data_IF_088330288483
#
_entry.id   IF_088330288483
#
_cell.length_a   1.000
_cell.length_b   1.000
_cell.length_c   1.000
_cell.angle_alpha   90.00
_cell.angle_beta   90.00
_cell.angle_gamma   90.00
#
_symmetry.space_group_name_H-M   'P 1'
#
loop_
_entity.id
_entity.type
_entity.pdbx_description
1 polymer ?
2 non-polymer ?
3 non-polymer ?
4 water ?
#
# COMPACT_ATOMS: atom_id res chain seq x y z
N UNK A 1 -0.49 16.20 9.99
CA UNK A 1 0.67 15.28 10.13
C UNK A 1 0.79 14.36 8.89
N UNK A 2 -0.31 13.96 8.31
CA UNK A 2 -0.37 13.04 7.13
C UNK A 2 -0.41 13.80 5.81
N UNK A 3 -0.48 15.14 5.84
CA UNK A 3 -0.97 15.91 4.68
C UNK A 3 -0.08 15.81 3.45
N UNK A 4 1.21 15.61 3.60
CA UNK A 4 2.05 15.56 2.39
C UNK A 4 1.82 14.25 1.62
N UNK A 5 1.17 13.24 2.24
CA UNK A 5 0.82 12.00 1.55
C UNK A 5 -0.44 12.13 0.69
N UNK A 6 -1.25 13.15 0.94
CA UNK A 6 -2.58 13.21 0.33
C UNK A 6 -2.47 13.53 -1.13
N UNK A 7 -3.33 12.93 -1.92
CA UNK A 7 -3.44 13.21 -3.34
C UNK A 7 -3.49 11.95 -4.15
N UNK A 8 -3.25 12.12 -5.45
CA UNK A 8 -3.34 11.04 -6.44
C UNK A 8 -1.93 10.74 -6.91
N UNK A 9 -1.57 9.47 -6.89
CA UNK A 9 -0.21 9.00 -7.14
C UNK A 9 -0.25 7.86 -8.17
N UNK A 10 0.75 7.83 -9.05
CA UNK A 10 0.80 6.80 -10.09
C UNK A 10 2.10 6.01 -9.96
N UNK A 11 2.03 4.71 -10.18
CA UNK A 11 3.21 3.85 -10.08
C UNK A 11 4.17 4.15 -11.23
N UNK A 12 5.45 4.38 -10.88
CA UNK A 12 6.49 4.66 -11.87
C UNK A 12 7.71 3.77 -11.75
N UNK A 13 7.78 2.89 -10.76
CA UNK A 13 8.91 1.95 -10.62
C UNK A 13 8.47 0.84 -9.68
N UNK A 14 8.94 -0.37 -9.92
CA UNK A 14 8.64 -1.48 -9.01
C UNK A 14 9.81 -2.45 -8.97
N UNK A 15 10.21 -2.80 -7.75
CA UNK A 15 11.30 -3.75 -7.51
C UNK A 15 10.82 -4.84 -6.57
N UNK A 16 10.95 -6.09 -7.02
CA UNK A 16 10.70 -7.28 -6.20
C UNK A 16 9.23 -7.48 -5.84
N UNK A 17 8.30 -6.93 -6.63
CA UNK A 17 6.88 -7.17 -6.34
C UNK A 17 6.52 -8.64 -6.55
N UNK A 18 7.11 -9.29 -7.53
CA UNK A 18 6.81 -10.71 -7.70
C UNK A 18 7.23 -11.49 -6.46
N UNK A 19 8.41 -11.20 -5.90
CA UNK A 19 8.86 -11.88 -4.67
C UNK A 19 7.84 -11.69 -3.56
N UNK A 20 7.38 -10.45 -3.39
CA UNK A 20 6.44 -10.15 -2.34
C UNK A 20 5.13 -10.93 -2.54
N UNK A 21 4.57 -10.85 -3.75
CA UNK A 21 3.34 -11.58 -4.05
C UNK A 21 3.51 -13.09 -3.84
N UNK A 22 4.63 -13.62 -4.30
CA UNK A 22 4.83 -15.06 -4.17
C UNK A 22 4.90 -15.44 -2.69
N UNK A 23 5.55 -14.63 -1.87
CA UNK A 23 5.65 -14.88 -0.42
C UNK A 23 4.27 -14.95 0.22
N UNK A 24 3.35 -14.13 -0.27
CA UNK A 24 1.95 -14.13 0.22
C UNK A 24 1.14 -15.29 -0.37
N UNK A 25 1.68 -16.08 -1.27
CA UNK A 25 0.92 -17.19 -1.87
C UNK A 25 0.06 -16.79 -3.05
N UNK A 26 0.31 -15.65 -3.65
CA UNK A 26 -0.43 -15.26 -4.86
C UNK A 26 -0.06 -16.18 -6.02
N UNK A 27 -1.04 -16.66 -6.75
CA UNK A 27 -0.82 -17.57 -7.87
C UNK A 27 -0.13 -16.95 -9.04
N UNK A 28 0.50 -17.79 -9.86
CA UNK A 28 1.37 -17.28 -10.93
C UNK A 28 0.61 -16.39 -11.92
N UNK A 29 -0.64 -16.70 -12.24
CA UNK A 29 -1.35 -15.94 -13.28
C UNK A 29 -1.66 -14.54 -12.75
N UNK A 30 -2.05 -14.46 -11.50
CA UNK A 30 -2.27 -13.15 -10.86
C UNK A 30 -0.97 -12.36 -10.78
N UNK A 31 0.12 -13.02 -10.41
CA UNK A 31 1.40 -12.29 -10.36
C UNK A 31 1.75 -11.76 -11.73
N UNK A 32 1.50 -12.55 -12.74
CA UNK A 32 1.86 -12.17 -14.10
C UNK A 32 1.13 -10.87 -14.48
N UNK A 33 -0.18 -10.79 -14.28
CA UNK A 33 -0.96 -9.59 -14.62
C UNK A 33 -0.49 -8.43 -13.74
N UNK A 34 -0.35 -8.66 -12.44
CA UNK A 34 0.05 -7.59 -11.52
C UNK A 34 1.42 -7.02 -11.85
N UNK A 35 2.31 -7.82 -12.40
CA UNK A 35 3.67 -7.36 -12.73
C UNK A 35 3.65 -6.34 -13.86
N UNK A 36 2.54 -6.28 -14.62
CA UNK A 36 2.40 -5.38 -15.77
C UNK A 36 1.39 -4.25 -15.50
N UNK A 37 0.86 -4.18 -14.30
CA UNK A 37 -0.17 -3.22 -13.93
C UNK A 37 0.47 -2.01 -13.23
N UNK A 38 0.00 -0.78 -13.49
CA UNK A 38 0.51 0.43 -12.83
C UNK A 38 -0.66 1.08 -12.11
N UNK A 39 -0.84 0.78 -10.84
CA UNK A 39 -1.98 1.34 -10.14
C UNK A 39 -1.85 2.86 -9.91
N UNK A 40 -3.03 3.42 -9.68
CA UNK A 40 -3.20 4.78 -9.17
C UNK A 40 -3.64 4.64 -7.72
N UNK A 41 -2.95 5.32 -6.82
CA UNK A 41 -3.32 5.33 -5.41
C UNK A 41 -3.80 6.73 -5.05
N UNK A 42 -4.96 6.80 -4.45
CA UNK A 42 -5.57 8.08 -4.03
C UNK A 42 -5.68 8.06 -2.52
N UNK A 43 -5.10 9.04 -1.87
CA UNK A 43 -5.12 9.13 -0.40
C UNK A 43 -5.82 10.44 -0.06
N UNK A 44 -6.93 10.34 0.67
CA UNK A 44 -7.77 11.51 1.04
C UNK A 44 -8.04 11.46 2.54
N UNK A 45 -8.31 12.63 3.10
CA UNK A 45 -8.74 12.69 4.49
C UNK A 45 -10.00 13.50 4.61
N UNK A 46 -10.73 13.16 5.67
CA UNK A 46 -11.89 13.92 6.12
C UNK A 46 -11.85 13.88 7.63
N UNK A 47 -11.38 14.97 8.22
CA UNK A 47 -11.15 14.94 9.65
C UNK A 47 -10.11 13.90 9.97
N UNK A 48 -10.48 13.06 10.91
CA UNK A 48 -9.57 12.00 11.42
C UNK A 48 -9.62 10.74 10.54
N UNK A 49 -10.40 10.70 9.50
CA UNK A 49 -10.60 9.48 8.70
C UNK A 49 -9.84 9.61 7.37
N UNK A 50 -8.96 8.66 7.14
CA UNK A 50 -8.25 8.55 5.86
C UNK A 50 -8.95 7.52 5.00
N UNK A 51 -8.97 7.76 3.70
CA UNK A 51 -9.42 6.79 2.72
C UNK A 51 -8.31 6.60 1.69
N UNK A 52 -7.96 5.35 1.45
CA UNK A 52 -6.87 5.00 0.54
C UNK A 52 -7.46 4.08 -0.51
N UNK A 53 -7.51 4.58 -1.75
CA UNK A 53 -8.01 3.85 -2.92
C UNK A 53 -6.83 3.39 -3.73
N UNK A 54 -6.89 2.16 -4.23
CA UNK A 54 -5.87 1.67 -5.18
C UNK A 54 -6.62 1.16 -6.39
N UNK A 55 -6.41 1.80 -7.53
CA UNK A 55 -7.17 1.53 -8.76
C UNK A 55 -6.25 1.00 -9.83
N UNK A 56 -6.75 0.05 -10.60
CA UNK A 56 -5.98 -0.43 -11.75
C UNK A 56 -6.91 -1.10 -12.73
N UNK A 57 -6.33 -1.53 -13.84
CA UNK A 57 -7.06 -2.33 -14.82
C UNK A 57 -7.31 -3.75 -14.34
N UNK A 58 -6.70 -4.17 -13.24
CA UNK A 58 -6.82 -5.53 -12.74
C UNK A 58 -7.60 -5.58 -11.45
N UNK A 59 -7.02 -5.19 -10.33
CA UNK A 59 -7.69 -5.18 -9.01
C UNK A 59 -7.94 -3.72 -8.61
N UNK A 60 -9.06 -3.50 -7.89
CA UNK A 60 -9.33 -2.25 -7.17
C UNK A 60 -9.56 -2.56 -5.70
N UNK A 61 -9.07 -1.66 -4.83
CA UNK A 61 -9.35 -1.74 -3.40
C UNK A 61 -9.66 -0.35 -2.85
N UNK A 62 -10.32 -0.33 -1.70
CA UNK A 62 -10.51 0.91 -0.95
C UNK A 62 -10.59 0.55 0.52
N UNK A 63 -9.86 1.29 1.35
CA UNK A 63 -9.94 1.18 2.80
C UNK A 63 -10.16 2.56 3.39
N UNK A 64 -10.90 2.60 4.51
CA UNK A 64 -10.99 3.81 5.33
C UNK A 64 -10.61 3.45 6.76
N UNK A 65 -9.92 4.36 7.43
CA UNK A 65 -9.39 4.08 8.75
C UNK A 65 -9.10 5.38 9.47
N UNK A 66 -9.06 5.27 10.78
CA UNK A 66 -8.52 6.32 11.65
C UNK A 66 -7.08 5.92 12.00
N UNK A 67 -6.05 6.82 12.03
CA UNK A 67 -4.71 6.47 12.46
C UNK A 67 -4.79 5.91 13.86
N UNK A 68 -4.09 4.81 14.07
CA UNK A 68 -3.95 4.24 15.38
C UNK A 68 -5.11 3.45 15.87
N UNK A 69 -6.10 3.17 15.00
CA UNK A 69 -7.27 2.38 15.40
C UNK A 69 -7.37 1.18 14.47
N UNK A 70 -7.41 -0.01 15.04
CA UNK A 70 -7.45 -1.22 14.23
C UNK A 70 -8.73 -1.27 13.38
N UNK A 71 -8.61 -1.86 12.20
CA UNK A 71 -9.73 -2.05 11.29
C UNK A 71 -9.59 -3.40 10.60
N UNK A 72 -10.74 -3.99 10.25
CA UNK A 72 -10.75 -5.16 9.40
C UNK A 72 -10.49 -4.76 7.95
N UNK A 73 -9.76 -5.61 7.21
CA UNK A 73 -9.43 -5.34 5.82
C UNK A 73 -9.45 -6.65 5.06
N UNK A 74 -9.90 -6.59 3.82
CA UNK A 74 -9.82 -7.70 2.89
C UNK A 74 -8.94 -7.24 1.74
N UNK A 75 -7.75 -7.81 1.61
CA UNK A 75 -6.75 -7.28 0.71
C UNK A 75 -7.05 -7.62 -0.75
N UNK A 76 -6.23 -7.05 -1.66
CA UNK A 76 -6.44 -7.26 -3.10
C UNK A 76 -6.32 -8.75 -3.47
N UNK A 77 -5.48 -9.48 -2.73
CA UNK A 77 -5.28 -10.92 -2.90
C UNK A 77 -6.17 -11.74 -1.96
N UNK A 78 -7.21 -11.14 -1.40
CA UNK A 78 -8.28 -11.82 -0.67
C UNK A 78 -7.87 -12.35 0.70
N UNK A 79 -6.84 -11.79 1.32
CA UNK A 79 -6.56 -12.09 2.73
C UNK A 79 -7.47 -11.26 3.61
N UNK A 80 -8.01 -11.88 4.65
CA UNK A 80 -8.82 -11.18 5.67
C UNK A 80 -7.91 -10.92 6.86
N UNK A 81 -7.60 -9.66 7.07
CA UNK A 81 -6.53 -9.25 8.00
C UNK A 81 -7.04 -8.24 9.01
N UNK A 82 -6.32 -8.10 10.10
CA UNK A 82 -6.49 -7.05 11.10
C UNK A 82 -5.41 -6.02 10.85
N UNK A 83 -5.79 -4.79 10.63
CA UNK A 83 -4.88 -3.73 10.17
C UNK A 83 -4.83 -2.56 11.11
N UNK A 84 -3.70 -1.88 11.09
CA UNK A 84 -3.58 -0.59 11.78
C UNK A 84 -2.61 0.24 10.97
N UNK A 85 -2.90 1.53 10.85
CA UNK A 85 -2.03 2.48 10.14
C UNK A 85 -1.65 3.57 11.14
N UNK A 86 -0.37 3.93 11.17
CA UNK A 86 0.16 4.95 12.08
C UNK A 86 1.23 5.75 11.37
N UNK A 87 1.56 6.88 11.93
CA UNK A 87 2.72 7.66 11.49
C UNK A 87 3.86 7.35 12.42
N UNK A 88 5.01 7.07 11.84
CA UNK A 88 6.20 6.62 12.59
C UNK A 88 7.40 7.21 11.86
N UNK A 89 8.08 8.16 12.49
CA UNK A 89 9.23 8.76 11.81
C UNK A 89 8.86 9.49 10.55
N UNK A 90 7.64 10.02 10.50
CA UNK A 90 7.15 10.70 9.30
C UNK A 90 6.68 9.75 8.21
N UNK A 91 6.75 8.44 8.44
CA UNK A 91 6.33 7.44 7.46
C UNK A 91 4.94 6.95 7.83
N UNK A 92 4.13 6.65 6.84
CA UNK A 92 2.82 6.06 7.06
C UNK A 92 3.02 4.55 7.09
N UNK A 93 2.83 3.91 8.23
CA UNK A 93 3.13 2.49 8.44
C UNK A 93 1.81 1.73 8.58
N UNK A 94 1.56 0.82 7.66
CA UNK A 94 0.35 -0.02 7.64
C UNK A 94 0.79 -1.44 7.98
N UNK A 95 0.31 -1.97 9.10
CA UNK A 95 0.61 -3.34 9.56
C UNK A 95 -0.64 -4.18 9.39
N UNK A 96 -0.51 -5.32 8.71
CA UNK A 96 -1.57 -6.32 8.55
C UNK A 96 -1.18 -7.59 9.27
N UNK A 97 -2.14 -8.16 10.02
CA UNK A 97 -1.94 -9.39 10.79
C UNK A 97 -3.03 -10.39 10.42
N UNK A 98 -2.66 -11.63 10.21
CA UNK A 98 -3.64 -12.70 9.96
C UNK A 98 -2.96 -14.03 10.24
N UNK A 99 -3.65 -14.93 10.88
CA UNK A 99 -3.12 -16.32 11.04
C UNK A 99 -1.71 -16.32 11.64
N UNK A 100 -1.43 -15.36 12.50
CA UNK A 100 -0.07 -15.27 13.06
C UNK A 100 1.00 -14.64 12.13
N UNK A 101 0.69 -14.42 10.87
CA UNK A 101 1.54 -13.75 9.87
C UNK A 101 1.39 -12.25 10.00
N UNK A 102 2.40 -11.57 9.49
CA UNK A 102 2.35 -10.11 9.41
C UNK A 102 2.95 -9.67 8.09
N UNK A 103 2.49 -8.51 7.62
CA UNK A 103 3.17 -7.78 6.55
C UNK A 103 3.04 -6.30 6.84
N UNK A 104 4.07 -5.55 6.43
CA UNK A 104 4.05 -4.11 6.55
C UNK A 104 4.08 -3.46 5.17
N UNK A 105 3.35 -2.37 5.06
CA UNK A 105 3.29 -1.50 3.90
C UNK A 105 3.69 -0.12 4.39
N UNK A 106 4.90 0.32 4.08
CA UNK A 106 5.46 1.54 4.66
C UNK A 106 5.58 2.56 3.54
N UNK A 107 5.02 3.75 3.73
CA UNK A 107 5.09 4.83 2.74
C UNK A 107 5.91 5.98 3.31
N UNK A 108 6.83 6.45 2.48
CA UNK A 108 7.65 7.61 2.87
C UNK A 108 7.84 8.49 1.65
N UNK A 109 8.03 9.77 1.92
CA UNK A 109 8.25 10.75 0.86
C UNK A 109 9.73 11.01 0.76
N UNK A 110 10.28 10.85 -0.42
CA UNK A 110 11.70 11.10 -0.72
C UNK A 110 11.75 11.94 -1.99
N UNK A 111 12.29 13.14 -1.90
CA UNK A 111 12.44 14.06 -3.07
C UNK A 111 11.08 14.17 -3.77
N UNK A 112 9.97 14.23 -3.03
CA UNK A 112 8.63 14.42 -3.63
C UNK A 112 7.98 13.17 -4.20
N UNK A 113 8.68 12.03 -4.18
CA UNK A 113 8.12 10.75 -4.62
C UNK A 113 7.65 9.99 -3.39
N UNK A 114 6.69 9.13 -3.58
CA UNK A 114 6.18 8.34 -2.44
C UNK A 114 6.67 6.91 -2.67
N UNK A 115 7.50 6.48 -1.76
CA UNK A 115 8.15 5.17 -1.79
C UNK A 115 7.38 4.25 -0.86
N UNK A 116 6.85 3.20 -1.45
CA UNK A 116 6.10 2.16 -0.72
C UNK A 116 7.00 0.94 -0.59
N UNK A 117 7.29 0.55 0.64
CA UNK A 117 8.10 -0.64 0.91
C UNK A 117 7.19 -1.69 1.52
N UNK A 118 7.13 -2.85 0.87
CA UNK A 118 6.27 -3.97 1.25
C UNK A 118 7.17 -5.10 1.75
N UNK A 119 6.95 -5.57 2.99
CA UNK A 119 7.78 -6.61 3.56
C UNK A 119 6.90 -7.76 4.04
N UNK A 120 7.20 -8.97 3.62
CA UNK A 120 6.53 -10.19 4.14
C UNK A 120 7.57 -11.29 4.10
N UNK A 121 7.69 -12.04 5.18
CA UNK A 121 8.75 -13.05 5.21
C UNK A 121 10.09 -12.37 5.02
N UNK A 122 10.90 -12.86 4.11
CA UNK A 122 12.16 -12.22 3.76
C UNK A 122 12.01 -11.28 2.58
N UNK A 123 10.86 -11.27 1.91
CA UNK A 123 10.67 -10.48 0.69
C UNK A 123 10.50 -9.00 1.03
N UNK A 124 11.23 -8.17 0.31
CA UNK A 124 11.17 -6.72 0.45
C UNK A 124 11.01 -6.13 -0.94
N UNK A 125 9.87 -5.48 -1.16
CA UNK A 125 9.54 -4.85 -2.44
C UNK A 125 9.50 -3.35 -2.25
N UNK A 126 10.01 -2.62 -3.24
CA UNK A 126 10.00 -1.16 -3.24
C UNK A 126 9.25 -0.69 -4.46
N UNK A 127 8.20 0.09 -4.27
CA UNK A 127 7.45 0.66 -5.38
C UNK A 127 7.37 2.16 -5.24
N UNK A 128 7.63 2.79 -6.33
CA UNK A 128 7.73 4.25 -6.35
C UNK A 128 6.54 4.84 -7.08
N UNK A 129 5.92 5.82 -6.44
CA UNK A 129 4.77 6.54 -6.98
C UNK A 129 5.13 8.00 -7.14
N UNK A 130 4.62 8.60 -8.22
CA UNK A 130 4.75 10.04 -8.45
C UNK A 130 3.40 10.70 -8.46
N UNK A 131 3.40 11.93 -7.97
CA UNK A 131 2.15 12.66 -7.79
C UNK A 131 1.59 13.08 -9.12
N UNK A 132 0.29 12.93 -9.26
CA UNK A 132 -0.53 13.54 -10.31
C UNK A 132 -1.09 14.90 -9.82
N UNK A 133 -1.07 15.86 -10.71
CA UNK A 133 -1.53 17.24 -10.47
C UNK A 133 -3.05 17.27 -10.31
#
# INVERSE_FOLDING_TARGET
>A
MVDAFLGTWKLVDSKNFDDYMKSLGVGFATRQVASMTKPTTIIEKNGDILTLKTHSTFKNTEISFKLGVEFDETTADDRKVKSIVTLDGGKLVHLQKWDGQETTLVRELIDGKLILTLTHGTAVCTRTYEKEA
#
